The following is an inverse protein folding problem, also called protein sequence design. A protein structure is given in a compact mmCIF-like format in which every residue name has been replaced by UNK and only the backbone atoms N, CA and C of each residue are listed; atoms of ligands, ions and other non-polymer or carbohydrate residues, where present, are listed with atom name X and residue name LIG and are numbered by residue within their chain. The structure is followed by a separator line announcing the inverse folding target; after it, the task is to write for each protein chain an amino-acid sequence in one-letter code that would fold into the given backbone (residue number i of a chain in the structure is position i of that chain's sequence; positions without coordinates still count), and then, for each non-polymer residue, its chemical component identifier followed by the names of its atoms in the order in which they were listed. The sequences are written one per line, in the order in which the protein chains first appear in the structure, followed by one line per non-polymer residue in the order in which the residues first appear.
data_IF_332239161455
#
_entry.id   IF_332239161455
#
_cell.length_a   1.000
_cell.length_b   1.000
_cell.length_c   1.000
_cell.angle_alpha   90.00
_cell.angle_beta   90.00
_cell.angle_gamma   90.00
#
_symmetry.space_group_name_H-M   'P 1'
#
loop_
_entity.id
_entity.type
_entity.pdbx_description
1 polymer ?
#
# COMPACT_ATOMS: atom_id res chain seq x y z
N UNK A 1 -15.59 -5.52 23.59
CA UNK A 1 -14.85 -6.22 22.55
C UNK A 1 -13.89 -7.42 22.78
N UNK A 2 -13.52 -7.95 22.57
CA UNK A 2 -12.04 -9.00 22.44
C UNK A 2 -11.07 -8.41 22.36
N UNK A 3 -10.29 -7.66 23.33
CA UNK A 3 -8.93 -6.42 23.21
C UNK A 3 -8.20 -7.15 22.79
N UNK A 4 -8.04 -8.64 22.75
CA UNK A 4 -7.23 -9.53 22.12
C UNK A 4 -6.61 -8.90 20.29
N UNK A 5 -5.56 -8.17 20.57
CA UNK A 5 -5.61 -6.99 19.08
C UNK A 5 -4.77 -8.20 18.93
N UNK A 6 -5.24 -8.33 16.98
CA UNK A 6 -4.24 -9.18 16.68
C UNK A 6 -3.14 -8.59 16.84
N UNK A 7 -2.03 -9.27 16.72
CA UNK A 7 -0.60 -8.59 16.53
C UNK A 7 -0.04 -8.66 15.44
N UNK A 8 0.31 -7.06 14.90
CA UNK A 8 0.28 -6.79 13.74
C UNK A 8 1.75 -6.86 13.58
N UNK A 9 2.49 -7.32 13.80
CA UNK A 9 4.21 -6.89 14.09
C UNK A 9 4.80 -7.34 13.02
N UNK A 10 3.69 -8.93 12.81
CA UNK A 10 4.71 -9.96 11.25
C UNK A 10 3.90 -9.34 10.11
N UNK A 11 3.08 -8.03 10.23
CA UNK A 11 2.37 -7.64 8.88
C UNK A 11 3.73 -6.65 8.58
N UNK A 12 4.87 -6.64 8.75
CA UNK A 12 6.24 -5.50 8.72
C UNK A 12 7.25 -6.29 8.29
N UNK A 13 7.96 -5.26 8.15
CA UNK A 13 9.62 -6.19 7.88
C UNK A 13 10.56 -6.00 8.79
N UNK A 14 10.51 -7.38 9.55
CA UNK A 14 11.37 -7.67 10.92
C UNK A 14 12.82 -7.31 10.44
N UNK A 15 14.12 -5.59 10.75
CA UNK A 15 15.19 -5.40 10.55
C UNK A 15 15.80 -6.37 11.69
N UNK A 16 15.48 -6.64 12.74
CA UNK A 16 16.01 -6.88 14.03
C UNK A 16 16.54 -5.92 15.08
N UNK A 17 16.18 -4.68 14.66
CA UNK A 17 16.18 -3.30 14.79
C UNK A 17 15.10 -2.63 15.59
N UNK A 18 15.67 -2.12 16.96
CA UNK A 18 14.25 -0.85 17.60
C UNK A 18 14.49 0.12 16.54
N UNK A 19 13.21 -0.05 15.76
CA UNK A 19 12.99 1.04 15.07
C UNK A 19 12.01 2.48 15.61
N UNK A 20 12.15 3.64 16.33
CA UNK A 20 11.95 4.76 16.12
C UNK A 20 11.85 5.75 15.91
N UNK A 21 11.73 5.83 14.83
CA UNK A 21 11.70 6.84 13.99
C UNK A 21 10.23 6.87 13.10
N UNK A 22 9.75 6.43 13.39
CA UNK A 22 7.80 6.44 12.62
C UNK A 22 7.47 7.81 12.46
N UNK A 23 8.01 8.92 13.27
CA UNK A 23 7.12 10.38 12.59
C UNK A 23 7.65 10.97 11.58
N UNK A 24 9.23 10.04 11.13
CA UNK A 24 9.89 10.38 9.85
C UNK A 24 9.05 9.72 8.84
N UNK A 25 9.50 8.87 8.70
CA UNK A 25 9.01 7.67 7.92
C UNK A 25 8.63 6.49 8.46
N UNK A 26 7.77 5.77 8.23
CA UNK A 26 6.96 4.24 9.24
C UNK A 26 8.01 3.54 8.07
N UNK A 27 7.84 2.32 8.79
CA UNK A 27 8.12 1.09 7.76
C UNK A 27 6.55 0.63 7.24
N UNK A 28 6.98 -0.07 6.58
CA UNK A 28 5.63 -0.37 5.36
C UNK A 28 5.32 -1.91 5.48
N UNK A 29 4.19 -2.10 5.13
CA UNK A 29 3.72 -2.68 5.63
C UNK A 29 3.40 -4.02 4.72
N UNK A 30 4.05 -5.27 4.77
CA UNK A 30 4.26 -6.39 3.32
C UNK A 30 3.01 -6.03 2.65
N UNK A 31 2.58 -6.54 3.05
CA UNK A 31 0.97 -6.00 1.92
C UNK A 31 1.34 -4.71 0.64
N UNK A 32 1.51 -3.66 1.85
CA UNK A 32 1.76 -2.24 0.72
C UNK A 32 2.76 -2.61 0.05
N UNK A 33 3.95 -3.24 0.14
CA UNK A 33 4.86 -3.69 -0.69
C UNK A 33 4.83 -4.24 -1.86
N UNK A 34 3.60 -5.76 -1.65
CA UNK A 34 3.54 -6.49 -2.40
C UNK A 34 2.29 -5.78 -3.53
N UNK A 35 1.22 -4.88 -3.06
CA UNK A 35 0.77 -4.27 -4.06
C UNK A 35 1.17 -3.04 -4.64
N UNK A 36 2.58 -2.66 -4.60
CA UNK A 36 3.40 -1.73 -5.35
C UNK A 36 3.61 -2.93 -6.06
N UNK A 37 4.69 -3.43 -5.89
CA UNK A 37 4.72 -4.50 -6.78
C UNK A 37 4.35 -5.26 -7.82
N UNK A 38 2.53 -5.38 -7.64
CA UNK A 38 1.78 -6.21 -8.61
C UNK A 38 1.54 -4.97 -9.15
N UNK A 39 1.12 -3.73 -8.86
CA UNK A 39 0.90 -2.27 -9.78
C UNK A 39 2.14 -2.29 -10.72
N UNK A 40 3.14 -2.39 -10.46
CA UNK A 40 4.62 -2.37 -11.13
C UNK A 40 4.39 -3.20 -12.43
N UNK A 41 4.45 -4.16 -12.19
CA UNK A 41 4.79 -5.53 -12.63
C UNK A 41 3.28 -5.40 -14.04
N UNK A 42 2.14 -5.23 -13.36
CA UNK A 42 0.48 -4.93 -14.47
C UNK A 42 0.33 -3.39 -15.18
N UNK A 43 1.10 -2.93 -15.05
CA UNK A 43 1.77 -1.28 -15.44
C UNK A 43 2.58 -1.45 -16.61
N UNK A 44 3.92 -2.23 -16.36
CA UNK A 44 4.92 -2.45 -17.15
C UNK A 44 4.10 -3.50 -18.19
N UNK A 45 3.82 -4.58 -17.82
CA UNK A 45 3.06 -5.16 -19.13
C UNK A 45 1.95 -5.11 -19.63
N UNK A 46 1.45 -3.80 -19.66
CA UNK A 46 -0.09 -2.65 -20.17
C UNK A 46 0.94 -2.10 -21.24
N UNK A 47 1.91 -1.58 -21.06
CA UNK A 47 3.08 -0.51 -21.50
C UNK A 47 2.33 0.60 -20.68
N UNK A 48 3.69 1.19 -19.87
CA UNK A 48 3.12 2.83 -19.42
C UNK A 48 2.59 3.51 -20.16
N UNK A 49 3.14 3.99 -21.53
CA UNK A 49 2.39 4.86 -22.60
C UNK A 49 1.34 4.26 -23.11
N UNK A 50 0.23 3.59 -22.68
CA UNK A 50 -0.44 2.57 -23.38
C UNK A 50 -1.92 3.00 -23.49
N UNK A 51 -2.60 3.28 -24.93
CA UNK A 51 -4.77 3.03 -24.08
C UNK A 51 -5.39 2.76 -23.00
N UNK A 52 -4.64 1.52 -22.73
CA UNK A 52 -4.75 0.38 -21.77
C UNK A 52 -4.14 1.19 -20.35
N UNK A 53 -2.77 1.58 -20.36
CA UNK A 53 -2.52 2.43 -19.18
C UNK A 53 -3.12 2.86 -18.04
N UNK A 54 -3.78 3.97 -19.27
CA UNK A 54 -4.78 5.46 -18.82
C UNK A 54 -6.32 4.95 -17.59
N UNK A 55 -6.83 4.24 -18.33
CA UNK A 55 -8.18 3.63 -17.29
C UNK A 55 -7.54 2.58 -16.28
N UNK A 56 -6.69 2.10 -16.30
CA UNK A 56 -6.18 1.67 -15.03
C UNK A 56 -5.80 2.28 -14.02
N UNK A 57 -5.13 3.73 -14.47
CA UNK A 57 -3.82 5.10 -13.68
C UNK A 57 -5.17 5.24 -12.93
N UNK A 58 -6.66 5.92 -13.80
CA UNK A 58 -7.35 6.10 -13.43
C UNK A 58 -8.59 5.64 -12.43
N UNK A 59 -8.39 4.39 -12.59
CA UNK A 59 -9.11 3.74 -11.20
C UNK A 59 -8.77 3.35 -9.93
N UNK A 60 -7.19 3.44 -9.98
CA UNK A 60 -6.58 3.34 -9.02
C UNK A 60 -6.39 4.80 -8.27
N UNK A 61 -6.52 5.78 -8.94
CA UNK A 61 -6.54 6.90 -7.88
C UNK A 61 -7.83 7.12 -7.71
N UNK A 62 -8.81 7.01 -8.25
CA UNK A 62 -9.95 7.46 -7.95
C UNK A 62 -10.79 6.13 -6.53
N UNK A 63 -10.07 5.09 -6.16
CA UNK A 63 -10.50 4.07 -5.45
C UNK A 63 -9.45 4.43 -4.30
N UNK A 64 -8.35 4.91 -4.56
CA UNK A 64 -7.29 5.51 -3.25
C UNK A 64 -7.94 6.77 -3.08
N UNK A 65 -8.61 7.70 -3.52
CA UNK A 65 -9.08 9.38 -2.95
C UNK A 65 -9.89 8.34 -1.94
N UNK A 66 -11.35 7.42 -2.54
CA UNK A 66 -12.42 7.08 -2.08
C UNK A 66 -12.20 6.02 -0.72
N UNK A 67 -10.96 5.42 -0.55
CA UNK A 67 -10.51 5.14 0.67
C UNK A 67 -10.12 5.74 1.46
N UNK A 68 -9.59 7.10 1.35
CA UNK A 68 -8.91 8.11 2.12
C UNK A 68 -9.68 8.71 2.70
N UNK A 69 -10.76 9.21 1.40
CA UNK A 69 -12.15 9.92 2.49
C UNK A 69 -12.85 9.39 3.16
N UNK A 70 -13.12 7.95 3.52
CA UNK A 70 -13.89 6.82 4.22
C UNK A 70 -12.75 7.19 5.90
N UNK A 71 -11.77 7.49 5.58
CA UNK A 71 -10.60 7.54 6.58
C UNK A 71 -10.52 8.71 7.51
N UNK A 72 -10.84 9.66 6.34
CA UNK A 72 -11.25 10.89 7.56
C UNK A 72 -12.21 11.60 7.84
N UNK A 73 -13.65 10.84 6.89
CA UNK A 73 -15.13 11.67 7.08
C UNK A 73 -16.07 10.34 8.17
#
# INVERSE_FOLDING_TARGET
MNLASKDISEDFPNSGKIYLNNASVSLMPLQSIEAMKDFLISYNSMGPDSIGSQPFIAEKLQNTRKIIAKIIN
#
